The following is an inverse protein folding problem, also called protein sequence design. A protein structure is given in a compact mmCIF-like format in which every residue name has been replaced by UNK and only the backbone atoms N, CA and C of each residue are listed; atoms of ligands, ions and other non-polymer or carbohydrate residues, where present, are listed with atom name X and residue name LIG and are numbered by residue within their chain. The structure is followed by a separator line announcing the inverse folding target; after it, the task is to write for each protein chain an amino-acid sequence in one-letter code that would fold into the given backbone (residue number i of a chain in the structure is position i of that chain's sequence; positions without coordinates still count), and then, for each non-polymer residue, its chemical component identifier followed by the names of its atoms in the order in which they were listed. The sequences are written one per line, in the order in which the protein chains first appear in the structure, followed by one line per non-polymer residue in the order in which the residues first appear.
data_IF_930110026914
#
_entry.id   IF_930110026914
#
_cell.length_a   1.000
_cell.length_b   1.000
_cell.length_c   1.000
_cell.angle_alpha   90.00
_cell.angle_beta   90.00
_cell.angle_gamma   90.00
#
_symmetry.space_group_name_H-M   'P 1'
#
loop_
_entity.id
_entity.type
_entity.pdbx_description
1 polymer ?
#
# COMPACT_ATOMS: atom_id res chain seq x y z
N UNK A 1 0.81 -8.79 -11.93
CA UNK A 1 2.04 -8.26 -13.27
C UNK A 1 1.46 -6.88 -12.97
N UNK A 2 2.96 -5.82 -12.84
CA UNK A 2 2.44 -4.60 -12.64
C UNK A 2 3.50 -3.56 -12.86
N UNK A 3 3.00 -2.21 -12.74
CA UNK A 3 4.21 -1.15 -12.44
C UNK A 3 4.01 -0.55 -11.27
N UNK A 4 5.43 -0.43 -10.69
CA UNK A 4 5.28 0.75 -9.73
C UNK A 4 5.99 1.78 -9.45
N UNK A 5 5.41 3.26 -9.25
CA UNK A 5 6.18 4.31 -9.35
C UNK A 5 8.00 4.67 -8.79
N UNK A 6 8.24 4.25 -7.60
CA UNK A 6 9.19 4.15 -7.02
C UNK A 6 10.74 4.79 -7.64
N UNK A 7 11.05 3.46 -8.66
CA UNK A 7 12.45 3.44 -9.12
C UNK A 7 11.60 4.26 -10.32
N UNK A 8 10.81 5.33 -10.92
CA UNK A 8 10.22 6.08 -11.63
C UNK A 8 10.57 7.21 -11.56
N UNK A 9 10.39 7.53 -10.31
CA UNK A 9 9.82 9.30 -9.58
C UNK A 9 10.20 9.48 -8.09
N UNK A 10 10.31 8.46 -7.47
CA UNK A 10 10.53 8.37 -5.89
C UNK A 10 9.47 9.21 -5.28
N UNK A 11 9.49 10.03 -4.43
CA UNK A 11 8.58 10.96 -3.69
C UNK A 11 7.93 12.01 -5.10
N UNK A 12 8.35 11.66 -6.29
CA UNK A 12 7.62 12.83 -7.26
C UNK A 12 6.00 12.25 -7.93
N UNK A 13 5.57 11.15 -7.39
CA UNK A 13 4.17 10.26 -7.49
C UNK A 13 3.20 11.20 -7.22
N UNK A 14 2.39 11.64 -8.41
CA UNK A 14 0.98 12.47 -8.13
C UNK A 14 -0.51 11.75 -9.39
N UNK A 15 -1.40 12.28 -8.90
CA UNK A 15 -2.61 11.70 -9.86
C UNK A 15 -2.22 11.61 -11.38
N UNK A 16 -2.27 12.84 -12.18
CA UNK A 16 -1.69 12.87 -13.90
C UNK A 16 -0.75 11.56 -14.06
N UNK A 17 0.68 11.47 -13.59
CA UNK A 17 1.54 10.18 -13.41
C UNK A 17 0.58 9.16 -13.40
N UNK A 18 -0.05 8.65 -12.32
CA UNK A 18 -0.45 7.48 -12.71
C UNK A 18 -1.70 7.07 -13.43
N UNK A 19 -2.76 8.01 -13.59
CA UNK A 19 -3.50 8.16 -14.72
C UNK A 19 -2.69 7.82 -16.41
N UNK A 20 -1.63 8.79 -16.68
CA UNK A 20 -0.90 8.58 -18.23
C UNK A 20 -0.21 7.52 -18.04
N UNK A 21 0.21 6.76 -16.80
CA UNK A 21 1.23 5.46 -16.93
C UNK A 21 -0.17 4.37 -17.23
N UNK A 22 -1.34 4.31 -16.55
CA UNK A 22 -2.28 2.92 -16.82
C UNK A 22 -2.41 3.03 -18.54
N UNK A 23 -2.89 4.38 -18.53
CA UNK A 23 -3.29 4.74 -20.61
C UNK A 23 -1.98 4.30 -20.75
N UNK A 24 -1.31 4.45 -21.03
CA UNK A 24 0.52 4.18 -21.56
C UNK A 24 0.25 2.58 -21.19
N UNK A 25 0.16 1.42 -20.55
CA UNK A 25 0.20 0.11 -20.36
C UNK A 25 -0.82 -0.08 -21.10
N UNK A 26 -1.86 0.85 -21.17
CA UNK A 26 -2.77 -0.07 -22.17
C UNK A 26 -2.44 -0.10 -23.78
N UNK A 27 -2.14 0.89 -23.82
CA UNK A 27 -1.81 1.50 -25.26
C UNK A 27 -0.53 0.48 -25.99
N UNK A 28 0.73 0.38 -25.22
CA UNK A 28 1.82 -0.21 -25.67
C UNK A 28 1.86 -1.19 -25.37
N UNK A 29 1.08 -2.38 -24.94
CA UNK A 29 1.01 -3.39 -24.85
C UNK A 29 0.94 -4.03 -23.87
N UNK A 30 1.93 -3.58 -22.89
CA UNK A 30 1.82 -4.18 -21.73
C UNK A 30 0.57 -4.99 -20.36
N UNK A 31 -0.41 -4.05 -21.02
CA UNK A 31 -1.69 -4.92 -20.53
C UNK A 31 -1.82 -5.84 -20.96
N UNK A 32 -2.00 -6.03 -22.35
CA UNK A 32 -1.69 -7.56 -22.92
C UNK A 32 -1.28 -8.23 -23.05
N UNK A 33 0.20 -8.18 -22.55
CA UNK A 33 1.10 -9.03 -21.88
C UNK A 33 0.72 -9.69 -20.36
N UNK A 34 -0.37 -8.52 -19.60
CA UNK A 34 -0.49 -9.79 -18.26
C UNK A 34 0.25 -8.57 -17.42
N UNK A 35 -0.10 -7.26 -17.58
CA UNK A 35 0.51 -6.35 -16.30
C UNK A 35 -0.78 -5.13 -16.27
N UNK A 36 -1.34 -5.79 -14.97
CA UNK A 36 -2.34 -5.08 -14.86
C UNK A 36 -2.57 -4.60 -13.83
N UNK A 37 -1.47 -4.40 -12.80
CA UNK A 37 -1.23 -3.55 -11.37
C UNK A 37 -0.61 -1.98 -11.49
N UNK A 38 -1.14 -1.40 -11.61
CA UNK A 38 -0.74 0.52 -11.40
C UNK A 38 -0.71 0.55 -9.53
N UNK A 39 0.96 0.32 -9.29
CA UNK A 39 0.95 0.53 -7.90
C UNK A 39 1.55 2.04 -7.31
N UNK A 40 0.89 2.56 -6.42
CA UNK A 40 1.32 3.90 -5.94
C UNK A 40 2.10 3.45 -5.08
N UNK A 41 3.42 4.19 -4.61
CA UNK A 41 4.32 3.80 -3.88
C UNK A 41 3.92 5.16 -2.79
N UNK A 42 5.36 4.73 -1.87
CA UNK A 42 5.21 6.17 -1.05
C UNK A 42 5.42 7.46 -1.39
N UNK A 43 4.79 8.44 -0.54
CA UNK A 43 4.70 9.68 -0.98
C UNK A 43 3.72 10.03 -1.53
N UNK A 44 2.45 9.13 -1.54
CA UNK A 44 1.15 9.62 -1.73
C UNK A 44 0.43 10.55 -0.85
N UNK A 45 0.49 10.19 0.43
CA UNK A 45 -0.41 10.83 1.16
C UNK A 45 0.03 12.37 1.73
N UNK A 46 -0.83 12.79 2.49
CA UNK A 46 -0.41 14.19 3.40
C UNK A 46 0.40 14.24 4.40
N UNK A 47 1.18 14.57 4.63
CA UNK A 47 1.70 14.49 6.59
C UNK A 47 1.27 14.34 7.39
N UNK A 48 0.23 14.52 7.71
CA UNK A 48 -0.94 14.54 8.70
C UNK A 48 -2.16 13.82 8.30
N UNK A 49 -2.90 13.19 8.76
CA UNK A 49 -4.26 12.34 9.37
C UNK A 49 -4.70 13.16 9.64
N UNK A 50 -6.35 12.61 9.04
CA UNK A 50 -7.35 14.22 9.42
C UNK A 50 -7.95 13.76 10.68
N UNK A 51 -8.56 14.79 11.09
CA UNK A 51 -9.38 14.78 12.91
C UNK A 51 -10.01 13.59 13.49
N UNK A 52 -10.10 12.80 12.25
CA UNK A 52 -10.88 11.12 12.30
C UNK A 52 -9.72 10.23 12.45
N UNK A 53 -8.32 10.99 12.82
CA UNK A 53 -7.30 9.43 12.38
C UNK A 53 -7.13 9.02 10.87
N UNK A 54 -8.07 9.68 9.52
CA UNK A 54 -7.94 8.78 8.56
C UNK A 54 -6.47 9.23 7.79
N UNK A 55 -6.55 8.48 7.04
CA UNK A 55 -4.83 8.68 6.12
C UNK A 55 -5.57 9.54 4.58
N UNK A 56 -4.83 10.72 4.74
CA UNK A 56 -5.62 11.97 3.49
C UNK A 56 -4.95 11.61 2.23
N UNK A 57 -5.15 11.77 1.15
CA UNK A 57 -3.85 11.69 0.03
C UNK A 57 -3.28 13.44 0.18
N UNK A 58 -2.06 13.51 -0.03
CA UNK A 58 -1.98 14.75 -0.34
C UNK A 58 -2.30 15.86 -1.28
N UNK A 59 -3.11 16.80 -0.91
CA UNK A 59 -3.99 17.58 -2.23
C UNK A 59 -3.63 18.10 -3.23
N UNK A 60 -2.15 18.40 -3.22
CA UNK A 60 -1.42 18.85 -4.42
C UNK A 60 -0.70 17.86 -5.04
N UNK A 61 -0.79 16.66 -4.96
CA UNK A 61 -0.52 15.68 -5.48
C UNK A 61 -1.31 14.74 -6.42
N UNK A 62 -2.70 14.57 -5.35
CA UNK A 62 -3.85 14.34 -5.16
C UNK A 62 -4.84 14.85 -5.34
N UNK A 63 -5.53 16.02 -5.62
CA UNK A 63 -6.58 17.03 -5.87
C UNK A 63 -7.98 16.82 -5.79
N UNK A 64 -8.46 15.54 -5.90
CA UNK A 64 -9.69 14.63 -5.90
C UNK A 64 -9.26 13.07 -5.08
N UNK A 65 -8.09 13.43 -4.10
CA UNK A 65 -8.29 12.55 -3.90
C UNK A 65 -7.65 10.48 -4.46
N UNK A 66 -7.51 9.58 -3.83
CA UNK A 66 -7.30 8.02 -4.72
C UNK A 66 -8.65 7.37 -5.40
N UNK A 67 -9.65 7.83 -4.63
CA UNK A 67 -10.72 7.07 -5.38
C UNK A 67 -10.96 7.70 -7.23
N UNK A 68 -10.75 9.15 -7.35
CA UNK A 68 -11.18 9.27 -8.56
C UNK A 68 -10.01 8.54 -9.51
N UNK A 69 -8.72 8.34 -9.29
CA UNK A 69 -7.27 7.74 -9.73
C UNK A 69 -7.71 5.94 -9.86
N UNK A 70 -8.23 5.50 -9.26
CA UNK A 70 -8.76 4.34 -8.81
C UNK A 70 -9.75 3.95 -10.01
N UNK A 71 -11.24 4.75 -10.27
CA UNK A 71 -12.23 4.81 -10.79
C UNK A 71 -11.30 5.03 -12.27
N UNK A 72 -10.49 5.90 -12.73
CA UNK A 72 -10.06 5.94 -13.68
C UNK A 72 -9.16 4.46 -14.56
N UNK A 73 -8.17 4.15 -13.75
CA UNK A 73 -7.16 3.07 -13.82
C UNK A 73 -8.43 2.06 -13.94
N UNK A 74 -9.65 1.50 -13.32
CA UNK A 74 -10.70 0.57 -13.29
C UNK A 74 -11.27 0.82 -14.98
N UNK A 75 -11.42 1.87 -15.31
CA UNK A 75 -12.03 2.32 -16.34
C UNK A 75 -10.87 1.55 -17.38
N UNK A 76 -9.82 1.26 -17.09
CA UNK A 76 -8.82 1.16 -18.32
C UNK A 76 -8.52 -0.68 -18.43
N UNK A 77 -9.72 -1.14 -17.25
CA UNK A 77 -9.35 -2.57 -16.99
C UNK A 77 -8.56 -2.81 -16.71
N UNK A 78 -7.20 -1.75 -15.99
CA UNK A 78 -6.24 -1.97 -14.96
C UNK A 78 -6.92 -2.08 -13.53
N UNK A 79 -5.89 -2.59 -12.49
CA UNK A 79 -6.15 -2.35 -11.24
C UNK A 79 -4.78 -1.18 -10.83
N UNK A 80 -5.17 -0.57 -9.16
CA UNK A 80 -4.72 0.07 -8.43
C UNK A 80 -4.39 -0.72 -7.01
N UNK A 81 -3.08 -0.11 -6.82
CA UNK A 81 -2.27 -0.60 -6.11
C UNK A 81 -1.72 0.93 -5.01
N UNK A 82 -2.06 0.76 -3.91
CA UNK A 82 -0.95 1.55 -3.02
C UNK A 82 -0.15 1.03 -1.93
N UNK A 83 0.69 1.95 -1.50
CA UNK A 83 1.39 2.02 -0.34
C UNK A 83 1.52 2.07 0.80
N UNK A 84 1.30 1.39 2.35
CA UNK A 84 2.06 1.20 3.70
C UNK A 84 2.58 0.92 4.02
N UNK A 85 2.56 1.23 5.57
CA UNK A 85 3.85 0.46 6.30
C UNK A 85 3.29 0.02 7.84
N UNK A 86 3.93 -0.96 8.12
CA UNK A 86 3.83 -1.62 9.60
C UNK A 86 4.09 -0.69 10.40
N UNK A 87 4.87 0.35 10.94
CA UNK A 87 5.50 1.06 11.79
C UNK A 87 4.94 2.21 11.88
N UNK A 88 5.08 2.99 12.67
CA UNK A 88 4.41 4.44 13.33
C UNK A 88 4.99 5.64 12.27
N UNK A 89 5.80 5.31 11.14
CA UNK A 89 5.94 6.22 9.71
C UNK A 89 6.40 5.24 8.88
N UNK A 90 5.94 5.92 7.55
CA UNK A 90 6.16 5.15 6.09
C UNK A 90 7.99 5.31 6.25
N UNK A 91 9.01 4.68 5.56
CA UNK A 91 9.93 5.00 4.92
C UNK A 91 10.64 5.98 4.59
N UNK A 92 9.72 6.95 4.17
CA UNK A 92 9.83 8.49 3.49
C UNK A 92 8.96 9.10 4.91
N UNK A 93 8.92 8.85 5.85
CA UNK A 93 8.50 9.68 7.07
C UNK A 93 7.24 10.29 7.28
N UNK A 94 6.08 9.69 6.46
CA UNK A 94 4.98 10.25 6.32
C UNK A 94 4.39 8.83 7.75
N UNK A 95 2.61 9.22 8.12
CA UNK A 95 1.93 8.48 8.43
C UNK A 95 2.32 7.19 8.32
N UNK A 96 2.26 6.15 9.14
CA UNK A 96 2.25 4.71 9.26
C UNK A 96 1.16 4.07 9.45
N UNK A 97 0.61 2.73 9.40
CA UNK A 97 -0.40 2.04 9.63
C UNK A 97 -0.46 1.42 11.32
N UNK A 98 0.96 1.60 11.82
CA UNK A 98 0.58 0.95 13.15
C UNK A 98 -0.34 1.75 14.77
N UNK A 99 -1.34 0.68 15.03
CA UNK A 99 -2.49 0.94 15.51
C UNK A 99 -3.94 1.75 14.98
N UNK A 100 -3.51 1.79 13.42
CA UNK A 100 -4.44 2.02 12.45
C UNK A 100 -4.94 0.92 11.36
N UNK A 101 -4.43 -0.13 11.32
CA UNK A 101 -4.23 -1.25 10.62
C UNK A 101 -6.26 -1.78 9.87
N UNK A 102 -7.70 -1.68 11.04
CA UNK A 102 -8.77 -1.76 10.21
C UNK A 102 -9.11 -0.05 9.87
N UNK A 103 -8.20 0.89 10.29
CA UNK A 103 -8.72 2.21 10.07
C UNK A 103 -8.79 2.25 8.21
N UNK A 104 -7.21 1.93 8.53
CA UNK A 104 -6.83 2.59 6.84
C UNK A 104 -6.81 1.00 5.33
N UNK A 105 -7.14 -0.07 6.09
CA UNK A 105 -8.05 -1.01 5.45
C UNK A 105 -9.15 -0.59 4.98
N UNK A 106 -9.84 -0.54 5.75
CA UNK A 106 -11.14 0.74 5.49
C UNK A 106 -11.55 1.68 4.42
N UNK A 107 -10.73 2.63 4.77
CA UNK A 107 -10.21 3.39 3.66
C UNK A 107 -9.87 3.05 2.24
N UNK A 108 -8.58 2.41 2.46
CA UNK A 108 -8.32 1.21 0.93
C UNK A 108 -9.15 1.42 0.18
N UNK A 109 -10.07 -0.26 0.77
CA UNK A 109 -11.43 -0.46 0.83
C UNK A 109 -12.58 0.33 -0.22
N UNK A 110 -12.52 1.26 0.71
CA UNK A 110 -13.59 2.59 0.38
C UNK A 110 -12.99 3.55 -1.06
N UNK A 111 -12.18 3.27 -1.09
CA UNK A 111 -11.40 4.24 -2.31
C UNK A 111 -11.41 2.84 -3.76
N UNK A 112 -11.73 2.08 -3.53
CA UNK A 112 -11.47 0.94 -4.62
C UNK A 112 -9.68 0.45 -4.87
N UNK A 113 -8.88 0.83 -4.01
CA UNK A 113 -7.62 -0.20 -3.71
C UNK A 113 -7.81 -1.70 -4.22
N UNK A 114 -6.80 -1.98 -4.85
CA UNK A 114 -7.02 -3.91 -5.17
C UNK A 114 -5.66 -4.60 -4.97
N UNK A 115 -4.42 -3.44 -4.47
CA UNK A 115 -3.61 -3.98 -3.95
C UNK A 115 -2.89 -2.94 -2.85
N UNK A 116 -2.03 -3.85 -1.69
CA UNK A 116 -1.56 -3.32 -0.90
C UNK A 116 0.04 -3.64 -0.62
N UNK A 117 1.19 -2.75 -1.02
CA UNK A 117 2.55 -2.78 -0.84
C UNK A 117 2.47 -2.73 0.81
N UNK A 118 2.94 -3.51 1.81
CA UNK A 118 2.81 -3.37 3.42
C UNK A 118 4.24 -3.13 3.69
N UNK A 119 5.36 -2.70 3.82
CA UNK A 119 6.49 -2.20 4.48
C UNK A 119 6.23 -2.27 6.01
N UNK A 120 7.77 -2.10 6.43
CA UNK A 120 7.93 -1.98 7.55
C UNK A 120 9.20 -1.27 8.41
N UNK A 121 9.15 0.03 7.92
CA UNK A 121 10.15 1.00 8.52
C UNK A 121 9.47 1.72 9.57
N UNK A 122 10.00 1.79 10.48
CA UNK A 122 9.89 2.47 12.19
C UNK A 122 9.14 2.00 12.77
N UNK A 123 9.39 0.49 13.09
CA UNK A 123 8.35 -0.65 14.06
C UNK A 123 8.95 -0.11 14.79
N UNK A 124 7.75 -0.05 16.12
CA UNK A 124 8.13 0.29 17.45
C UNK A 124 8.45 -0.68 18.30
N UNK A 125 9.81 -1.62 18.06
CA UNK A 125 9.81 -3.34 18.46
C UNK A 125 10.27 -2.90 19.92
N UNK A 126 10.74 -1.86 20.54
CA UNK A 126 10.89 -2.09 22.16
C UNK A 126 9.44 -1.85 22.89
N UNK A 127 8.02 -1.67 21.92
CA UNK A 127 7.36 -1.76 22.22
C UNK A 127 6.19 -3.25 23.11
N UNK A 128 7.24 -4.34 22.18
CA UNK A 128 6.80 -5.76 21.65
C UNK A 128 7.18 -6.72 23.07
N UNK A 129 8.05 -5.72 24.35
CA UNK A 129 8.37 -6.50 25.12
C UNK A 129 9.03 -8.06 25.06
N UNK A 130 10.11 -8.52 24.90
CA UNK A 130 10.65 -9.52 24.37
C UNK A 130 10.94 -10.52 23.44
N UNK A 131 9.59 -10.17 22.76
CA UNK A 131 9.58 -10.51 21.07
C UNK A 131 11.01 -10.49 19.88
N UNK A 132 10.84 -11.61 19.52
CA UNK A 132 11.53 -11.02 18.23
C UNK A 132 11.32 -10.29 17.17
N UNK A 133 12.30 -9.55 16.66
CA UNK A 133 11.30 -9.01 15.01
C UNK A 133 10.61 -9.38 14.18
N UNK A 134 11.04 -11.17 14.19
CA UNK A 134 10.31 -11.90 13.31
C UNK A 134 8.88 -11.70 13.61
N UNK A 135 8.52 -11.62 14.70
CA UNK A 135 7.13 -12.18 15.94
C UNK A 135 6.60 -11.00 15.89
N UNK A 136 7.47 -9.84 16.05
CA UNK A 136 6.26 -8.47 16.11
C UNK A 136 5.90 -8.06 14.60
N UNK A 137 6.91 -8.61 13.25
CA UNK A 137 6.36 -8.70 11.90
C UNK A 137 5.34 -9.23 11.38
N UNK A 138 5.35 -10.68 12.12
CA UNK A 138 4.52 -11.86 11.96
C UNK A 138 3.21 -11.29 13.07
N UNK A 139 2.91 -10.40 13.74
CA UNK A 139 1.74 -9.73 14.75
C UNK A 139 1.30 -8.59 13.52
N UNK A 140 1.86 -7.43 13.54
CA UNK A 140 1.62 -6.31 12.90
C UNK A 140 1.26 -6.80 11.11
N UNK A 141 1.61 -7.50 10.19
CA UNK A 141 1.38 -8.04 9.06
C UNK A 141 0.03 -8.81 8.85
N UNK A 142 0.41 -9.81 9.94
CA UNK A 142 -1.55 -10.26 10.42
C UNK A 142 -2.45 -9.39 10.65
N UNK A 143 -2.00 -8.36 11.35
CA UNK A 143 -3.03 -7.02 11.51
C UNK A 143 -4.25 -6.80 10.66
N UNK A 144 -3.26 -6.24 9.56
CA UNK A 144 -3.45 -5.91 8.54
C UNK A 144 -3.98 -6.67 7.07
N UNK A 145 -3.12 -8.09 7.31
CA UNK A 145 -4.32 -8.95 6.50
C UNK A 145 -5.79 -9.05 6.73
N UNK A 146 -5.94 -9.46 8.06
CA UNK A 146 -7.19 -9.35 8.78
C UNK A 146 -8.01 -8.62 8.50
N UNK A 147 -7.55 -7.27 8.66
CA UNK A 147 -8.16 -5.71 8.54
C UNK A 147 -8.59 -5.42 6.86
N UNK A 148 -7.78 -5.75 5.92
CA UNK A 148 -8.14 -6.30 4.51
C UNK A 148 -9.10 -7.00 4.32
N UNK A 149 -8.89 -8.70 5.24
CA UNK A 149 -10.07 -9.25 4.79
C UNK A 149 -11.61 -9.15 5.24
N UNK A 150 -11.62 -8.62 5.85
CA UNK A 150 -12.60 -8.11 6.77
C UNK A 150 -13.24 -7.18 6.05
N UNK A 151 -12.46 -6.12 4.94
CA UNK A 151 -13.24 -5.19 4.10
C UNK A 151 -14.49 -6.11 3.40
N UNK A 152 -13.96 -6.82 2.92
CA UNK A 152 -14.94 -7.59 1.74
C UNK A 152 -14.78 -7.50 0.58
N UNK A 153 -13.93 -6.53 0.11
CA UNK A 153 -13.54 -6.24 -0.80
C UNK A 153 -11.98 -7.02 -1.15
N UNK A 154 -11.88 -7.51 -2.60
CA UNK A 154 -11.01 -8.15 -2.38
C UNK A 154 -9.23 -7.58 -2.97
N UNK A 155 -8.40 -7.17 -1.68
CA UNK A 155 -7.22 -6.73 -1.81
C UNK A 155 -5.68 -7.80 -1.80
N UNK A 156 -5.09 -7.70 -2.63
CA UNK A 156 -3.91 -8.13 -3.00
C UNK A 156 -3.27 -7.68 -1.62
N UNK A 157 -2.55 -8.51 -0.82
CA UNK A 157 -1.72 -7.94 0.17
C UNK A 157 -0.15 -8.35 -0.07
N UNK A 158 0.44 -7.55 -0.47
CA UNK A 158 2.08 -7.40 -0.58
C UNK A 158 3.15 -7.44 0.63
N UNK A 159 3.49 -8.58 1.62
CA UNK A 159 4.68 -8.22 2.76
C UNK A 159 6.04 -7.99 2.11
N UNK A 160 6.41 -6.66 2.01
CA UNK A 160 7.56 -6.21 1.66
C UNK A 160 8.56 -6.68 2.98
N UNK A 161 8.79 -7.28 3.66
CA UNK A 161 10.14 -7.90 3.98
C UNK A 161 11.23 -8.33 4.22
N UNK A 162 11.95 -7.72 3.83
CA UNK A 162 13.21 -8.01 3.26
C UNK A 162 14.90 -8.29 3.56
N UNK A 163 14.56 -7.82 5.24
CA UNK A 163 15.92 -7.80 5.93
C UNK A 163 16.86 -8.93 6.65
N UNK A 164 17.67 -9.11 6.62
CA UNK A 164 18.58 -10.30 7.81
C UNK A 164 17.77 -10.58 9.20
N UNK A 165 17.63 -11.70 8.96
CA UNK A 165 17.18 -11.45 10.28
C UNK A 165 15.46 -12.06 10.47
N UNK A 166 14.78 -12.03 9.32
CA UNK A 166 13.13 -11.78 8.74
C UNK A 166 13.11 -12.66 8.09
N UNK A 167 12.76 -14.04 8.29
CA UNK A 167 12.80 -14.76 7.00
C UNK A 167 11.22 -14.89 6.96
N UNK A 168 10.50 -13.87 5.66
CA UNK A 168 9.48 -13.85 5.63
C UNK A 168 8.65 -15.41 5.31
N UNK A 169 9.57 -15.87 4.23
CA UNK A 169 8.84 -17.30 3.46
C UNK A 169 8.53 -18.50 4.69
N UNK A 170 8.77 -17.91 6.09
CA UNK A 170 8.11 -19.73 6.99
C UNK A 170 6.92 -18.88 7.84
N UNK A 171 6.54 -17.56 7.86
CA UNK A 171 5.20 -17.36 7.74
C UNK A 171 4.08 -16.35 7.39
N UNK A 172 4.31 -15.91 5.95
CA UNK A 172 3.74 -15.03 5.12
C UNK A 172 2.77 -15.66 4.52
N UNK A 173 2.77 -16.67 3.91
CA UNK A 173 2.24 -17.43 2.82
C UNK A 173 0.67 -17.59 3.71
N UNK A 174 0.16 -17.88 4.69
CA UNK A 174 -0.90 -18.11 4.63
C UNK A 174 -2.12 -16.34 4.82
N UNK A 175 -1.04 -15.56 4.91
CA UNK A 175 -1.76 -14.09 5.74
C UNK A 175 -1.47 -13.11 4.35
N UNK A 176 -0.47 -13.61 3.19
CA UNK A 176 -0.14 -12.35 2.27
C UNK A 176 0.13 -13.02 1.11
N UNK A 177 -0.32 -12.76 0.01
CA UNK A 177 0.23 -12.61 -1.54
C UNK A 177 1.33 -13.47 -1.99
N UNK A 178 2.08 -12.29 -1.67
CA UNK A 178 3.11 -12.11 -2.41
C UNK A 178 4.10 -11.59 -1.11
#
# INVERSE_FOLDING_TARGET
MGWNDWYSVFCGVNAPLVEQTAQAMVTNGMKAAGYDYVNIDDCWMAPSRDSGGNLVADPSRFPGGIQPVADYVHSLGLKLGIYEDAGTTTCAHLPGSYGHEVQDAATFASWGVDYVKYDRCNIPFSAFGGQSQQQVEQTLFTRMSDALAATGRPIVFSAAAPDPGDDPWEWSAPIANL
#
